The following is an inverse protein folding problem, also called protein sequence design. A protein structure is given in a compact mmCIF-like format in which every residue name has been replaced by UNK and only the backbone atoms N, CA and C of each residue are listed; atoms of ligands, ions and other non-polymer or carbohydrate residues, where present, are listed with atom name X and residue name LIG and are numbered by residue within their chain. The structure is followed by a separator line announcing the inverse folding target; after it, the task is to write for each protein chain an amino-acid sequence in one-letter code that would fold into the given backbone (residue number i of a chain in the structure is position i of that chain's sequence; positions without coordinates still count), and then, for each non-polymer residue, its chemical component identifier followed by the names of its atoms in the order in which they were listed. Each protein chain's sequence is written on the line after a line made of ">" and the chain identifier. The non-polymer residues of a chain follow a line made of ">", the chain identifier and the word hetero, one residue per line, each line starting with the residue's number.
data_IF_675769433370
#
_entry.id   IF_675769433370
#
_cell.length_a   1.000
_cell.length_b   1.000
_cell.length_c   1.000
_cell.angle_alpha   90.00
_cell.angle_beta   90.00
_cell.angle_gamma   90.00
#
_symmetry.space_group_name_H-M   'P 1'
#
loop_
_entity.id
_entity.type
_entity.pdbx_description
1 polymer ?
#
# COMPACT_ATOMS: atom_id res chain seq x y z
N UNK A 1 -28.75 3.79 -14.56
CA UNK A 1 -29.66 3.81 -12.83
C UNK A 1 -27.73 3.69 -12.19
N UNK A 2 -27.55 4.43 -11.49
CA UNK A 2 -26.34 4.17 -10.49
C UNK A 2 -26.69 3.50 -9.15
N UNK A 3 -26.26 2.09 -9.16
CA UNK A 3 -26.80 1.58 -8.19
C UNK A 3 -25.89 2.13 -6.59
N UNK A 4 -26.88 2.52 -5.74
CA UNK A 4 -26.34 2.88 -4.47
C UNK A 4 -25.67 1.95 -3.82
N UNK A 5 -24.21 2.21 -3.62
CA UNK A 5 -23.27 1.26 -3.05
C UNK A 5 -23.81 1.10 -1.46
N UNK A 6 -24.65 0.31 -0.62
CA UNK A 6 -24.99 0.13 0.63
C UNK A 6 -24.57 -0.25 1.70
N UNK A 7 -22.97 0.32 1.27
CA UNK A 7 -21.70 0.68 2.09
C UNK A 7 -21.43 1.66 2.30
N UNK A 8 -21.03 2.07 3.78
CA UNK A 8 -20.24 3.42 3.56
C UNK A 8 -18.93 3.23 2.96
N UNK A 9 -18.09 3.63 1.96
CA UNK A 9 -17.16 3.38 0.92
C UNK A 9 -15.77 3.84 1.82
N UNK A 10 -14.90 2.91 1.90
CA UNK A 10 -13.80 3.22 2.90
C UNK A 10 -12.99 4.74 2.57
N UNK A 11 -13.50 5.10 1.47
CA UNK A 11 -13.03 6.24 0.44
C UNK A 11 -14.21 7.63 0.08
N UNK A 12 -13.68 9.17 0.45
CA UNK A 12 -14.59 10.37 0.31
C UNK A 12 -15.16 9.99 -1.44
N UNK A 13 -14.08 10.26 -2.07
CA UNK A 13 -14.24 10.39 -3.84
C UNK A 13 -13.76 8.99 -4.81
N UNK A 14 -14.09 8.87 -5.61
CA UNK A 14 -13.54 8.15 -6.33
C UNK A 14 -13.25 8.79 -8.02
N UNK A 15 -11.85 8.73 -8.79
CA UNK A 15 -12.51 9.18 -10.04
C UNK A 15 -11.37 8.08 -11.11
N UNK A 16 -11.43 7.76 -12.05
CA UNK A 16 -11.28 6.47 -12.81
C UNK A 16 -10.99 6.89 -13.94
N UNK A 17 -9.96 7.03 -14.92
CA UNK A 17 -9.71 6.55 -16.26
C UNK A 17 -9.93 5.06 -16.53
N UNK A 18 -10.25 4.20 -16.05
CA UNK A 18 -10.71 2.56 -16.65
C UNK A 18 -11.90 2.14 -16.84
N UNK A 19 -12.08 1.06 -17.38
CA UNK A 19 -13.07 0.55 -17.25
C UNK A 19 -13.59 0.35 -15.84
N UNK A 20 -15.00 0.37 -15.43
CA UNK A 20 -15.78 0.07 -14.36
C UNK A 20 -15.59 -1.40 -14.00
N UNK A 21 -15.15 -2.27 -14.51
CA UNK A 21 -14.46 -3.33 -14.18
C UNK A 21 -13.38 -3.85 -13.27
N UNK A 22 -12.46 -2.90 -14.37
CA UNK A 22 -11.41 -2.88 -13.53
C UNK A 22 -10.81 -1.75 -12.64
N UNK A 23 -11.33 -0.60 -12.50
CA UNK A 23 -11.25 -0.09 -11.51
C UNK A 23 -12.12 -1.09 -10.12
N UNK A 24 -13.17 -1.78 -10.44
CA UNK A 24 -13.52 -2.50 -9.21
C UNK A 24 -12.16 -3.54 -9.08
N UNK A 25 -12.05 -4.32 -9.58
CA UNK A 25 -10.84 -5.43 -9.50
C UNK A 25 -9.48 -5.11 -8.79
N UNK A 26 -8.96 -3.16 -9.09
CA UNK A 26 -8.04 -2.87 -8.39
C UNK A 26 -8.63 -2.19 -7.10
N UNK A 27 -9.67 -1.72 -6.77
CA UNK A 27 -10.47 -1.18 -5.01
C UNK A 27 -10.72 -2.68 -4.46
N UNK A 28 -10.36 -3.87 -4.76
CA UNK A 28 -10.38 -5.19 -4.24
C UNK A 28 -9.77 -5.26 -3.25
N UNK A 29 -8.67 -4.70 -3.31
CA UNK A 29 -7.77 -4.29 -1.94
C UNK A 29 -8.03 -3.73 -0.53
N UNK A 30 -9.10 -3.36 -1.17
CA UNK A 30 -10.09 -2.47 0.39
C UNK A 30 -10.78 -3.17 1.19
N UNK A 31 -11.20 -3.92 -0.11
CA UNK A 31 -12.20 -5.17 0.95
C UNK A 31 -11.52 -5.71 2.01
N UNK A 32 -10.45 -5.73 1.95
CA UNK A 32 -9.43 -6.45 3.19
C UNK A 32 -10.26 -6.38 4.16
N UNK A 33 -10.94 -7.38 5.42
CA UNK A 33 -11.04 -6.58 6.54
C UNK A 33 -10.01 -5.64 7.30
N UNK A 34 -9.31 -5.92 7.54
CA UNK A 34 -7.79 -5.08 8.29
C UNK A 34 -7.62 -3.92 7.39
N UNK A 35 -7.82 -3.73 6.72
CA UNK A 35 -8.14 -1.85 5.76
C UNK A 35 -9.00 -1.67 6.20
N UNK A 36 -10.48 -2.15 6.20
CA UNK A 36 -11.21 -1.77 6.36
C UNK A 36 -11.45 -0.88 7.67
N UNK A 37 -10.80 -1.69 8.48
CA UNK A 37 -11.31 -1.60 9.76
C UNK A 37 -10.46 -0.58 10.31
N UNK A 38 -9.41 0.08 9.96
CA UNK A 38 -8.39 0.78 9.66
C UNK A 38 -8.89 2.18 9.18
N UNK A 39 -9.35 1.96 7.98
CA UNK A 39 -10.17 3.18 7.13
C UNK A 39 -11.75 3.42 7.98
N UNK A 40 -12.25 2.76 8.65
CA UNK A 40 -13.25 3.35 9.39
C UNK A 40 -12.49 4.71 10.78
N UNK A 41 -11.88 4.56 10.91
CA UNK A 41 -10.56 5.46 11.97
C UNK A 41 -10.46 6.45 11.11
N UNK A 42 -9.96 6.42 10.42
CA UNK A 42 -9.02 7.66 9.25
C UNK A 42 -9.75 7.33 7.54
N UNK A 43 -10.06 7.96 7.10
CA UNK A 43 -10.78 7.86 6.10
C UNK A 43 -10.18 8.40 5.13
N UNK A 44 -9.42 7.69 4.17
CA UNK A 44 -9.10 8.25 2.80
C UNK A 44 -10.26 9.16 2.16
N UNK A 45 -9.96 10.55 1.89
CA UNK A 45 -10.48 11.83 1.49
C UNK A 45 -10.62 11.35 -0.01
N UNK A 46 -9.91 11.06 -1.42
CA UNK A 46 -10.45 10.49 -2.56
C UNK A 46 -9.28 9.53 -2.97
N UNK A 47 -9.60 8.83 -3.74
CA UNK A 47 -8.71 7.71 -4.58
C UNK A 47 -9.05 8.34 -5.97
N UNK A 48 -7.77 8.63 -6.69
CA UNK A 48 -7.62 8.68 -8.34
C UNK A 48 -6.63 7.64 -8.81
N UNK A 49 -7.36 7.33 -10.16
CA UNK A 49 -6.44 5.91 -10.85
C UNK A 49 -6.64 6.78 -12.14
N UNK A 50 -5.45 7.56 -12.63
CA UNK A 50 -5.20 7.94 -13.84
C UNK A 50 -3.74 7.51 -14.34
N UNK A 51 -3.81 8.08 -15.35
CA UNK A 51 -2.64 8.39 -16.11
C UNK A 51 -1.75 9.64 -15.38
N UNK A 52 -0.51 9.28 -14.98
CA UNK A 52 0.19 10.21 -14.55
C UNK A 52 1.14 11.10 -15.91
N UNK A 53 1.88 11.98 -15.46
CA UNK A 53 2.80 12.41 -16.69
C UNK A 53 3.75 12.38 -16.44
N UNK A 54 4.57 11.95 -14.80
CA UNK A 54 5.72 11.52 -15.16
C UNK A 54 5.74 10.14 -14.80
N UNK A 55 6.29 9.69 -15.88
CA UNK A 55 6.43 7.97 -16.37
C UNK A 55 7.01 6.65 -15.65
N UNK A 56 7.52 7.60 -14.71
CA UNK A 56 8.67 6.54 -14.00
C UNK A 56 7.73 6.78 -12.55
N UNK A 57 6.54 7.28 -12.19
CA UNK A 57 5.96 7.13 -10.92
C UNK A 57 5.15 6.44 -10.94
N UNK A 58 5.16 5.56 -9.89
CA UNK A 58 4.05 4.66 -9.61
C UNK A 58 2.88 4.68 -9.03
N UNK A 59 2.40 5.34 -7.67
CA UNK A 59 1.63 6.19 -7.60
C UNK A 59 2.32 6.95 -6.15
N UNK A 60 1.49 7.96 -5.55
CA UNK A 60 1.72 8.54 -4.41
C UNK A 60 0.78 8.89 -3.70
N UNK A 61 0.97 9.16 -2.33
CA UNK A 61 -0.21 9.88 -1.00
C UNK A 61 0.23 11.15 -0.99
N UNK A 62 -0.70 12.19 -1.18
CA UNK A 62 -0.62 13.47 -0.37
C UNK A 62 -1.12 13.44 0.88
N UNK A 63 -0.29 13.75 1.93
CA UNK A 63 -0.41 13.69 3.16
C UNK A 63 -1.30 14.73 3.77
N UNK A 64 -1.63 15.79 3.05
CA UNK A 64 -2.57 16.85 3.63
C UNK A 64 -3.90 16.92 3.05
N UNK A 65 -4.55 16.69 2.07
CA UNK A 65 -5.46 15.76 1.09
C UNK A 65 -5.50 14.93 1.66
N UNK A 66 -5.27 13.97 2.49
CA UNK A 66 -4.92 12.38 2.08
C UNK A 66 -6.16 11.99 1.42
N UNK A 67 -5.73 11.86 0.27
CA UNK A 67 -5.94 11.43 -1.03
C UNK A 67 -4.61 10.85 -2.03
N UNK A 68 -5.13 9.55 -2.43
CA UNK A 68 -3.76 8.43 -3.47
C UNK A 68 -4.10 8.65 -4.67
N UNK A 69 -3.09 8.75 -5.73
CA UNK A 69 -3.51 8.89 -6.75
C UNK A 69 -2.40 7.48 -7.28
N UNK A 70 -2.57 6.83 -8.11
CA UNK A 70 -2.34 5.37 -9.03
C UNK A 70 -2.38 5.64 -10.23
N UNK A 71 -1.13 5.48 -11.08
CA UNK A 71 -0.70 5.87 -12.27
C UNK A 71 -1.21 4.21 -12.50
N UNK A 72 -2.25 4.61 -13.62
CA UNK A 72 -2.88 3.63 -14.61
C UNK A 72 -2.07 2.87 -15.67
N UNK A 73 -1.46 4.10 -16.51
CA UNK A 73 -0.17 3.82 -17.67
C UNK A 73 0.88 2.94 -17.18
N UNK A 74 0.78 2.08 -16.34
CA UNK A 74 1.49 0.91 -16.06
C UNK A 74 2.42 0.61 -17.44
N UNK A 75 3.49 0.31 -17.57
CA UNK A 75 4.56 -0.39 -18.90
C UNK A 75 5.35 -1.39 -17.85
N UNK A 76 5.33 -2.31 -18.54
CA UNK A 76 6.24 -3.91 -18.66
C UNK A 76 7.88 -3.59 -18.56
N UNK A 77 8.72 -3.82 -17.57
CA UNK A 77 10.01 -2.97 -17.54
C UNK A 77 10.28 -1.71 -16.77
N UNK A 78 9.41 -1.07 -16.82
CA UNK A 78 9.56 0.38 -16.02
C UNK A 78 8.80 -0.13 -14.53
N UNK A 79 7.36 -0.44 -14.67
CA UNK A 79 6.77 -0.34 -13.34
C UNK A 79 5.88 -2.14 -12.74
N UNK A 80 6.59 -2.90 -13.69
CA UNK A 80 6.17 -4.27 -13.77
C UNK A 80 7.20 -5.36 -14.64
N UNK A 81 7.00 -6.90 -14.01
CA UNK A 81 8.28 -7.47 -14.76
C UNK A 81 8.92 -7.92 -14.35
N UNK A 82 9.50 -6.96 -12.92
CA UNK A 82 10.80 -7.58 -11.92
C UNK A 82 10.68 -8.90 -11.69
N UNK A 83 11.68 -9.59 -12.07
CA UNK A 83 11.63 -10.50 -11.22
C UNK A 83 12.01 -10.65 -10.10
N UNK A 84 10.68 -11.49 -8.89
CA UNK A 84 10.97 -11.65 -7.20
C UNK A 84 12.32 -12.07 -6.72
N UNK A 85 12.86 -11.22 -5.91
CA UNK A 85 14.10 -11.71 -5.65
C UNK A 85 14.22 -11.19 -4.43
N UNK A 86 14.06 -11.47 -3.37
CA UNK A 86 13.94 -11.00 -1.91
C UNK A 86 15.08 -10.19 -1.33
N UNK A 87 14.50 -8.46 -1.37
CA UNK A 87 15.96 -7.40 -0.83
C UNK A 87 16.64 -7.52 -2.00
N UNK A 88 16.82 -7.73 -3.21
CA UNK A 88 17.40 -7.51 -4.38
C UNK A 88 15.73 -6.62 -5.21
N UNK A 89 14.72 -7.26 -5.36
CA UNK A 89 13.74 -6.46 -6.69
C UNK A 89 13.49 -5.03 -5.72
N UNK A 90 13.53 -4.06 -6.99
CA UNK A 90 13.25 -2.55 -6.75
C UNK A 90 12.11 -2.30 -5.96
N UNK A 91 11.08 -2.76 -6.29
CA UNK A 91 10.37 -2.73 -5.19
C UNK A 91 8.62 -4.00 -5.40
N UNK A 92 7.62 -4.10 -4.62
CA UNK A 92 6.86 -4.66 -4.75
C UNK A 92 6.03 -4.75 -5.49
N UNK A 93 5.39 -3.68 -6.04
CA UNK A 93 4.74 -3.02 -7.49
C UNK A 93 5.32 -3.64 -8.73
N UNK A 94 7.03 -3.78 -9.10
CA UNK A 94 7.85 -4.58 -9.64
C UNK A 94 7.62 -5.76 -9.63
N UNK A 95 7.75 -6.63 -8.70
CA UNK A 95 7.70 -7.69 -8.57
C UNK A 95 6.67 -8.23 -9.19
N UNK A 96 5.96 -8.77 -10.67
CA UNK A 96 4.70 -9.04 -10.39
C UNK A 96 4.76 -8.77 -12.12
N UNK A 97 4.08 -9.89 -12.93
CA UNK A 97 3.98 -9.85 -14.46
C UNK A 97 2.74 -9.30 -14.94
N UNK A 98 1.60 -9.05 -13.64
CA UNK A 98 0.35 -8.78 -14.38
C UNK A 98 0.48 -6.65 -13.92
N UNK A 99 -0.37 -6.64 -14.85
CA UNK A 99 -0.20 -4.73 -15.08
C UNK A 99 -1.31 -4.78 -13.94
N UNK A 100 -2.36 -5.27 -13.33
CA UNK A 100 -3.46 -4.90 -12.55
C UNK A 100 -3.39 -5.06 -11.19
N UNK A 101 -2.31 -6.48 -10.42
CA UNK A 101 -1.62 -6.97 -10.14
C UNK A 101 -0.76 -5.50 -9.28
N UNK A 102 0.38 -4.97 -10.38
CA UNK A 102 1.39 -4.38 -10.18
C UNK A 102 0.42 -2.74 -9.89
N UNK A 103 -0.89 -2.40 -10.45
CA UNK A 103 -1.65 -1.22 -9.61
C UNK A 103 -2.05 -1.45 -8.38
N UNK A 104 -2.34 -2.58 -8.37
CA UNK A 104 -3.02 -2.78 -6.99
C UNK A 104 -1.86 -3.15 -5.76
N UNK A 105 -0.86 -3.53 -5.68
CA UNK A 105 0.12 -3.52 -4.95
C UNK A 105 0.81 -1.94 -4.66
N UNK A 106 0.90 -0.79 -5.67
CA UNK A 106 1.06 0.44 -5.58
C UNK A 106 -0.37 1.25 -4.96
N UNK A 107 -1.41 0.96 -5.09
CA UNK A 107 -2.07 0.79 -4.33
C UNK A 107 -2.14 0.70 -2.73
N UNK A 108 -1.95 0.05 -2.26
CA UNK A 108 -1.50 -0.77 -1.35
C UNK A 108 -0.36 -0.31 -0.50
N UNK A 109 0.48 -0.05 -1.06
CA UNK A 109 1.81 0.96 -0.97
C UNK A 109 0.95 2.47 -0.22
N UNK A 110 0.19 3.15 -0.90
CA UNK A 110 -0.04 4.45 -0.81
C UNK A 110 -1.14 4.34 0.44
N UNK A 111 -1.68 3.41 0.73
CA UNK A 111 -2.51 2.66 1.97
C UNK A 111 -1.76 2.68 2.92
N UNK A 112 -0.44 2.00 3.05
CA UNK A 112 0.17 2.07 3.74
C UNK A 112 0.84 3.41 4.64
N UNK A 113 0.74 4.08 3.73
CA UNK A 113 1.36 5.78 3.89
C UNK A 113 0.07 6.51 4.68
N UNK A 114 -1.05 6.16 3.86
CA UNK A 114 -2.20 6.76 4.97
C UNK A 114 -2.74 6.39 6.47
N UNK A 115 -2.16 5.24 6.82
CA UNK A 115 -2.32 4.81 8.12
C UNK A 115 -1.65 5.36 8.97
N UNK A 116 -0.05 6.05 8.71
CA UNK A 116 1.22 6.82 9.25
C UNK A 116 0.52 8.52 9.59
N UNK A 117 -0.44 8.67 8.78
CA UNK A 117 -0.80 10.13 8.84
C UNK A 117 -1.69 10.78 9.99
N UNK A 118 -1.35 11.02 10.89
CA UNK A 118 -1.71 11.86 11.98
C UNK A 118 -1.81 10.46 13.49
N UNK A 119 -0.83 9.33 12.93
CA UNK A 119 -1.04 8.47 13.67
C UNK A 119 0.11 8.22 14.15
N UNK A 120 0.68 8.23 15.67
CA UNK A 120 1.81 8.54 16.19
C UNK A 120 2.53 7.36 16.99
N UNK A 121 1.58 6.48 17.19
CA UNK A 121 1.82 5.11 16.92
C UNK A 121 2.17 4.11 16.42
N UNK A 122 1.26 4.43 14.87
CA UNK A 122 2.30 3.60 13.91
C UNK A 122 3.46 4.31 13.19
N UNK A 123 3.73 5.77 13.86
CA UNK A 123 5.23 6.08 13.17
C UNK A 123 6.31 5.45 14.63
N UNK A 124 5.77 5.52 15.53
CA UNK A 124 6.84 4.61 16.48
C UNK A 124 7.01 3.73 16.17
N UNK A 125 5.88 2.27 15.85
CA UNK A 125 6.00 0.95 15.67
C UNK A 125 6.98 1.10 14.60
N UNK A 126 6.74 1.97 13.62
CA UNK A 126 7.84 1.18 12.16
C UNK A 126 9.29 1.90 12.19
N UNK A 127 9.04 3.24 13.20
CA UNK A 127 10.62 3.99 13.48
C UNK A 127 11.68 2.61 14.12
N UNK A 128 10.82 1.83 15.37
CA UNK A 128 11.35 0.80 16.56
C UNK A 128 11.56 -0.08 15.35
N UNK A 129 11.17 -0.83 14.32
CA UNK A 129 11.27 -1.89 13.51
C UNK A 129 12.34 -1.24 12.61
N UNK A 130 12.21 -0.33 11.85
CA UNK A 130 13.55 0.12 11.16
C UNK A 130 14.52 0.36 11.34
N UNK A 131 14.91 1.04 12.89
CA UNK A 131 16.06 0.77 13.72
C UNK A 131 16.72 -0.83 14.36
N UNK A 132 16.07 -1.59 14.26
CA UNK A 132 16.43 -3.41 14.59
C UNK A 132 17.32 -4.03 13.81
N UNK A 133 18.46 -4.06 14.08
CA UNK A 133 19.46 -4.59 13.30
C UNK A 133 19.05 -5.59 12.57
N UNK A 134 17.95 -6.75 12.63
CA UNK A 134 17.55 -7.81 12.40
C UNK A 134 16.68 -7.61 11.26
N UNK A 135 16.88 -6.53 10.75
CA UNK A 135 16.05 -6.11 9.68
C UNK A 135 16.27 -6.87 8.21
N UNK A 136 15.60 -7.17 7.85
CA UNK A 136 15.79 -7.23 5.98
C UNK A 136 14.63 -7.15 4.87
N UNK A 137 15.11 -5.76 5.21
CA UNK A 137 14.31 -5.03 3.90
C UNK A 137 13.98 -6.20 2.41
N UNK A 138 12.61 -6.15 2.32
CA UNK A 138 11.42 -7.26 1.33
C UNK A 138 12.05 -6.82 0.10
N UNK A 139 12.77 -5.85 -0.25
CA UNK A 139 12.65 -5.19 -1.33
C UNK A 139 14.10 -3.99 -1.69
N UNK A 140 14.83 -3.29 -2.27
CA UNK A 140 15.82 -2.57 -2.49
C UNK A 140 14.95 -1.23 -2.05
N UNK A 141 13.77 -0.94 -2.26
CA UNK A 141 13.10 0.34 -1.98
C UNK A 141 12.89 0.71 -0.24
N UNK A 142 12.44 -0.46 -0.06
CA UNK A 142 11.99 -0.68 1.63
C UNK A 142 13.47 -0.54 2.58
N UNK A 143 15.00 -0.69 2.13
CA UNK A 143 16.13 -0.01 2.46
C UNK A 143 16.24 1.24 3.05
N UNK A 144 14.82 2.27 2.00
CA UNK A 144 15.15 3.61 1.64
C UNK A 144 15.28 4.73 3.01
N UNK A 145 13.53 4.24 3.60
CA UNK A 145 13.75 5.14 4.93
C UNK A 145 12.49 3.88 5.79
N UNK A 146 11.91 4.43 6.92
CA UNK A 146 11.57 3.90 7.71
C UNK A 146 9.76 3.85 7.25
N UNK A 147 9.52 5.07 6.62
CA UNK A 147 8.21 4.97 5.82
C UNK A 147 8.20 3.72 4.74
N UNK A 148 9.06 3.61 4.12
CA UNK A 148 8.79 2.87 2.86
C UNK A 148 8.90 1.65 3.23
N UNK A 149 10.23 1.06 4.50
CA UNK A 149 10.13 -0.42 4.97
C UNK A 149 9.07 -0.61 5.41
N UNK A 150 8.22 0.15 5.73
CA UNK A 150 6.79 -0.35 6.45
C UNK A 150 5.88 -0.70 5.38
N UNK A 151 6.06 0.20 3.97
CA UNK A 151 4.98 0.37 2.90
C UNK A 151 5.28 -1.04 2.66
N UNK A 152 6.47 -1.14 1.88
CA UNK A 152 6.85 -2.43 0.91
C UNK A 152 6.63 -4.10 1.97
N UNK A 153 7.01 -3.57 3.38
CA UNK A 153 6.25 -4.69 4.08
C UNK A 153 4.87 -4.97 4.44
N UNK A 154 4.14 -4.02 4.17
CA UNK A 154 2.66 -4.22 4.28
C UNK A 154 2.07 -4.89 3.42
N UNK A 155 2.78 -4.47 1.95
CA UNK A 155 2.25 -4.61 0.45
C UNK A 155 2.99 -5.96 0.71
N UNK A 156 4.13 -6.79 0.86
CA UNK A 156 4.78 -8.14 1.09
C UNK A 156 3.57 -8.54 2.03
N UNK A 157 3.37 -8.45 2.79
CA UNK A 157 2.53 -9.08 3.89
C UNK A 157 1.08 -9.71 3.49
N UNK A 158 0.42 -8.48 2.68
CA UNK A 158 -0.79 -8.45 2.03
C UNK A 158 -0.87 -9.71 0.65
N UNK A 159 0.80 -9.59 0.39
CA UNK A 159 0.66 -10.72 -0.70
C UNK A 159 1.03 -11.94 -0.81
N UNK A 160 2.23 -11.93 0.15
CA UNK A 160 1.97 -13.45 1.16
C UNK A 160 2.71 -13.50 2.14
N UNK A 161 1.76 -13.50 3.32
CA UNK A 161 2.14 -13.24 4.81
C UNK A 161 3.97 -14.36 5.28
N UNK A 162 3.74 -15.23 5.02
CA UNK A 162 4.69 -16.42 5.42
C UNK A 162 5.87 -15.80 4.66
N UNK A 163 6.03 -15.90 2.99
CA UNK A 163 7.30 -15.13 2.58
C UNK A 163 7.89 -14.14 3.18
N UNK A 164 7.16 -13.12 3.70
CA UNK A 164 7.60 -12.53 4.41
C UNK A 164 8.03 -12.80 5.70
N UNK A 165 7.31 -13.15 6.46
CA UNK A 165 7.95 -13.83 7.89
C UNK A 165 9.04 -14.59 7.75
N UNK A 166 9.24 -15.56 7.04
CA UNK A 166 10.26 -16.42 6.82
C UNK A 166 11.64 -15.61 5.79
N UNK A 167 11.52 -14.50 5.35
CA UNK A 167 12.86 -13.70 5.23
C UNK A 167 12.91 -12.37 5.71
N UNK A 168 12.06 -11.42 6.01
CA UNK A 168 11.82 -10.41 7.61
C UNK A 168 10.98 -10.51 8.86
N UNK A 169 11.32 -11.82 9.89
CA UNK A 169 10.45 -11.82 10.76
C UNK A 169 10.32 -9.74 11.51
N UNK A 170 10.77 -9.44 11.39
CA UNK A 170 11.17 -7.77 11.58
C UNK A 170 10.04 -7.05 10.75
N UNK A 171 9.61 -7.35 9.86
CA UNK A 171 8.75 -6.30 9.27
C UNK A 171 7.36 -7.33 9.12
N UNK A 172 7.53 -8.40 9.03
CA UNK A 172 6.08 -8.99 9.84
C UNK A 172 5.84 -8.97 11.11
N UNK A 173 6.58 -8.76 11.97
CA UNK A 173 6.16 -8.49 13.21
C UNK A 173 5.57 -6.88 13.08
N UNK A 174 6.77 -6.31 12.72
CA UNK A 174 6.10 -5.12 12.33
C UNK A 174 4.82 -4.58 11.88
N UNK A 175 4.52 -5.33 10.83
CA UNK A 175 3.37 -4.84 9.84
C UNK A 175 1.79 -5.81 10.93
N UNK A 176 1.83 -6.22 11.68
CA UNK A 176 1.37 -7.24 12.31
C UNK A 176 0.89 -6.13 13.86
N UNK A 177 1.68 -5.22 13.97
CA UNK A 177 1.74 -4.14 15.04
C UNK A 177 0.99 -2.79 14.57
N UNK A 178 1.70 -2.44 13.34
CA UNK A 178 0.98 -1.21 13.23
C UNK A 178 -0.36 -1.09 12.67
N UNK A 179 -0.92 -2.61 12.11
CA UNK A 179 -2.43 -2.79 11.69
C UNK A 179 -3.03 -3.15 12.64
N UNK A 180 -2.50 -3.52 14.15
CA UNK A 180 -3.03 -3.62 15.53
C UNK A 180 -3.63 -2.22 15.73
N UNK A 181 -2.52 -1.40 15.63
CA UNK A 181 -2.33 0.34 16.26
C UNK A 181 -3.75 1.00 15.34
N UNK A 182 -3.60 0.85 14.03
CA UNK A 182 -4.23 1.64 13.45
C UNK A 182 -5.67 1.54 13.43
N UNK A 183 -5.65 0.17 13.84
CA UNK A 183 -7.37 -0.18 14.31
C UNK A 183 -7.92 0.57 15.94
N UNK A 184 -6.93 0.93 16.94
CA UNK A 184 -7.28 0.86 17.99
C UNK A 184 -8.09 2.57 18.00
N UNK A 185 -8.45 3.09 18.61
CA UNK A 185 -8.69 4.66 19.10
C UNK A 185 -8.05 5.13 19.39
N UNK A 186 -7.42 6.58 18.57
CA UNK A 186 -6.13 7.14 18.98
C UNK A 186 -6.85 7.78 20.53
N UNK A 187 -5.87 7.58 21.88
CA UNK A 187 -6.25 8.45 22.89
C UNK A 187 -6.70 9.92 22.93
#
# INVERSE_FOLDING_TARGET
>A
MPQKLERPLPYGSLRSDLSQERTREILRVLDRPEILDALKRNKIMSIVLERLPEKSQSAYYDFAQKSITVNTARKLGIHFGEEWRPGRTGNMSAATKDKAESTRRALLQEIAHHFENGNTEVVRLRDAAFRDPRKRPITRYAAADAGEYWAESFVAYMVDPDALATYDPVGSMMVKKVLSAARRPTP
#
